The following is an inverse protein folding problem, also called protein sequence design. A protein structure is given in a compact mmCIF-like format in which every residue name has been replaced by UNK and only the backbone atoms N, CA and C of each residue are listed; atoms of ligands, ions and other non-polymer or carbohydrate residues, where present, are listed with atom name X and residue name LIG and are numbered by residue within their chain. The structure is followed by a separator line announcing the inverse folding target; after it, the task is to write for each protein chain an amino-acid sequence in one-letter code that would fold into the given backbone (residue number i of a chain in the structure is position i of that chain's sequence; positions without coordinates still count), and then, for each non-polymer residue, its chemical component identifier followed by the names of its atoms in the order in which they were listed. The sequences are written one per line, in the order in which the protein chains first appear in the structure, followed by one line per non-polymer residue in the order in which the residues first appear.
data_IF_758808152909
#
_entry.id   IF_758808152909
#
_cell.length_a   1.000
_cell.length_b   1.000
_cell.length_c   1.000
_cell.angle_alpha   90.00
_cell.angle_beta   90.00
_cell.angle_gamma   90.00
#
_symmetry.space_group_name_H-M   'P 1'
#
loop_
_entity.id
_entity.type
_entity.pdbx_description
1 polymer ?
#
# COMPACT_ATOMS: atom_id res chain seq x y z
N UNK A 1 -9.29 6.49 -6.76
CA UNK A 1 -10.43 5.52 -6.19
C UNK A 1 -11.01 5.67 -5.11
N UNK A 2 -12.64 5.34 -4.76
CA UNK A 2 -12.95 5.35 -3.85
C UNK A 2 -13.71 3.95 -3.35
N UNK A 3 -13.42 3.58 -2.17
CA UNK A 3 -13.79 2.48 -1.35
C UNK A 3 -14.26 2.56 0.03
N UNK A 4 -15.45 2.24 0.38
CA UNK A 4 -15.50 2.95 2.01
C UNK A 4 -15.01 4.15 2.39
N UNK A 5 -14.81 5.42 1.78
CA UNK A 5 -14.33 6.26 2.00
C UNK A 5 -12.80 6.43 1.85
N UNK A 6 -12.31 5.57 1.83
CA UNK A 6 -11.09 4.90 1.95
C UNK A 6 -10.02 5.32 0.30
N UNK A 7 -9.62 6.03 -0.15
CA UNK A 7 -9.05 6.63 -1.09
C UNK A 7 -7.91 5.63 -1.92
N UNK A 8 -8.16 4.77 -2.33
CA UNK A 8 -7.13 3.63 -3.49
C UNK A 8 -6.67 4.78 -4.22
N UNK A 9 -5.50 4.16 -4.36
CA UNK A 9 -4.47 5.21 -5.17
C UNK A 9 -4.17 4.52 -6.48
N UNK A 10 -4.36 5.42 -7.78
CA UNK A 10 -4.08 4.30 -9.03
C UNK A 10 -3.00 4.87 -9.59
N UNK A 11 -1.85 4.30 -9.23
CA UNK A 11 -0.12 4.06 -9.92
C UNK A 11 -0.41 3.22 -10.96
N UNK A 12 0.28 4.55 -12.06
CA UNK A 12 0.03 3.82 -13.92
C UNK A 12 1.17 2.46 -13.91
N UNK A 13 2.73 3.00 -13.11
CA UNK A 13 3.97 2.54 -13.43
C UNK A 13 4.30 2.66 -12.59
N UNK A 14 5.49 2.02 -12.67
CA UNK A 14 6.55 1.52 -11.37
C UNK A 14 7.87 2.81 -10.87
N UNK A 15 7.73 3.76 -11.95
CA UNK A 15 8.50 4.87 -11.84
C UNK A 15 7.59 6.27 -10.98
N UNK A 16 6.42 5.91 -11.15
CA UNK A 16 5.38 6.71 -10.37
C UNK A 16 5.37 6.06 -8.65
N UNK A 17 5.22 5.07 -8.64
CA UNK A 17 5.42 4.55 -7.60
C UNK A 17 6.76 4.87 -6.92
N UNK A 18 8.01 4.54 -7.08
CA UNK A 18 9.16 4.78 -6.76
C UNK A 18 9.56 6.46 -6.42
N UNK A 19 8.95 7.43 -7.07
CA UNK A 19 9.07 8.89 -7.01
C UNK A 19 7.85 9.25 -5.70
N UNK A 20 6.61 8.60 -5.64
CA UNK A 20 5.61 8.40 -4.77
C UNK A 20 6.38 8.58 -3.19
N UNK A 21 7.58 7.05 -3.02
CA UNK A 21 7.94 6.66 -2.29
C UNK A 21 9.42 7.32 -1.40
N UNK A 22 10.29 7.61 -3.14
CA UNK A 22 11.04 8.88 -2.65
C UNK A 22 10.64 9.94 -1.71
N UNK A 23 9.38 10.23 -2.45
CA UNK A 23 8.98 11.57 -1.73
C UNK A 23 8.44 11.52 0.02
N UNK A 24 7.87 10.35 0.00
CA UNK A 24 7.47 10.07 1.50
C UNK A 24 8.44 9.36 2.17
N UNK A 25 9.85 8.96 1.70
CA UNK A 25 11.16 8.54 2.55
C UNK A 25 11.56 9.82 3.15
N UNK A 26 11.76 11.30 2.24
CA UNK A 26 12.49 11.94 2.51
C UNK A 26 11.74 13.33 3.13
N UNK A 27 9.95 12.81 3.67
CA UNK A 27 9.42 13.60 4.13
C UNK A 27 9.54 13.47 5.97
N UNK A 28 9.68 14.69 6.11
CA UNK A 28 10.13 14.79 7.96
C UNK A 28 8.86 13.98 8.66
N UNK A 29 7.76 13.59 8.23
CA UNK A 29 6.77 13.28 9.54
C UNK A 29 6.57 11.44 8.62
N UNK A 30 6.34 10.85 9.56
CA UNK A 30 5.67 9.46 9.46
C UNK A 30 5.25 9.27 8.37
N UNK A 31 4.99 8.53 7.78
CA UNK A 31 4.06 7.94 6.54
C UNK A 31 3.61 6.34 6.64
N UNK A 32 2.02 6.12 6.10
CA UNK A 32 2.10 5.15 6.03
C UNK A 32 1.62 4.56 4.55
N UNK A 33 2.15 3.41 4.74
CA UNK A 33 1.83 3.15 2.88
C UNK A 33 0.88 1.66 3.47
N UNK A 34 -0.16 1.32 2.72
CA UNK A 34 -1.01 0.32 2.69
C UNK A 34 -1.27 -0.63 1.45
N UNK A 35 -1.42 -1.85 1.66
CA UNK A 35 -1.34 -2.85 0.11
C UNK A 35 -3.05 -3.57 0.74
N UNK A 36 -4.20 -3.24 0.23
CA UNK A 36 -5.50 -2.88 0.46
C UNK A 36 -5.90 -4.04 -0.24
N UNK A 37 -6.49 -4.39 0.22
CA UNK A 37 -6.84 -6.34 -0.47
C UNK A 37 -8.55 -6.46 -0.01
N UNK A 38 -9.42 -7.12 -0.54
CA UNK A 38 -10.49 -7.56 -0.36
C UNK A 38 -11.30 -7.60 1.52
N UNK A 39 -10.13 -8.46 2.29
CA UNK A 39 -10.35 -8.68 3.44
C UNK A 39 -9.91 -7.55 4.01
N UNK A 40 -9.07 -6.79 3.73
CA UNK A 40 -9.00 -4.95 4.64
C UNK A 40 -10.52 -4.27 4.10
N UNK A 41 -11.08 -4.33 3.25
CA UNK A 41 -11.72 -4.21 2.70
C UNK A 41 -13.64 -4.32 3.34
N UNK A 42 -13.28 -5.66 3.64
CA UNK A 42 -14.86 -6.33 4.88
C UNK A 42 -14.15 -6.07 6.12
N UNK A 43 -12.91 -5.63 6.97
CA UNK A 43 -12.24 -5.07 7.81
C UNK A 43 -13.17 -3.76 8.26
N UNK A 44 -12.66 -3.02 7.38
CA UNK A 44 -13.29 -1.17 7.11
C UNK A 44 -14.32 -1.24 7.64
N UNK A 45 -15.48 -2.26 7.08
CA UNK A 45 -16.97 -1.45 7.47
C UNK A 45 -17.15 -2.39 8.93
N UNK A 46 -16.35 -3.34 9.64
CA UNK A 46 -16.06 -3.58 10.95
C UNK A 46 -15.73 -2.64 11.89
N UNK A 47 -14.81 -2.11 11.32
CA UNK A 47 -13.87 -1.76 12.16
C UNK A 47 -13.73 -0.26 11.91
N UNK A 48 -14.23 0.82 12.54
CA UNK A 48 -13.82 2.43 12.51
C UNK A 48 -12.90 2.96 12.37
N UNK A 49 -11.82 2.13 13.34
CA UNK A 49 -10.31 2.43 13.69
C UNK A 49 -9.34 2.28 12.63
N UNK A 50 -9.55 0.87 12.43
CA UNK A 50 -9.06 0.36 11.04
C UNK A 50 -9.60 1.13 9.43
N UNK A 51 -10.57 1.41 9.63
CA UNK A 51 -11.23 2.19 8.34
C UNK A 51 -10.25 4.09 8.30
N UNK A 52 -10.51 4.11 9.80
CA UNK A 52 -9.44 5.79 9.72
C UNK A 52 -8.20 5.38 9.60
N UNK A 53 -7.22 4.52 10.45
CA UNK A 53 -6.05 4.12 9.94
C UNK A 53 -5.63 4.19 8.15
N UNK A 54 -6.46 3.51 7.40
CA UNK A 54 -6.89 3.76 6.05
C UNK A 54 -7.06 4.86 5.43
N UNK A 55 -7.75 5.74 5.56
CA UNK A 55 -8.08 7.26 5.66
C UNK A 55 -7.20 7.80 5.59
N UNK A 56 -6.25 7.95 6.96
CA UNK A 56 -4.80 8.85 6.86
C UNK A 56 -3.97 8.09 5.95
N UNK A 57 -3.65 6.82 5.85
CA UNK A 57 -2.21 6.53 5.41
C UNK A 57 -2.06 7.34 3.69
N UNK A 58 -0.83 7.38 3.62
CA UNK A 58 -0.31 8.20 2.52
C UNK A 58 -0.68 7.60 1.08
N UNK A 59 -0.58 6.61 1.06
CA UNK A 59 -0.51 5.64 -0.04
C UNK A 59 -1.38 4.62 0.34
N UNK A 60 -2.59 4.33 -0.42
CA UNK A 60 -3.24 3.19 -0.60
C UNK A 60 -3.25 2.43 -2.02
N UNK A 61 -2.87 1.52 -1.94
CA UNK A 61 -2.94 0.70 -3.15
C UNK A 61 -3.34 -0.63 -3.08
N UNK A 62 -4.11 -1.11 -4.26
CA UNK A 62 -4.95 -2.22 -4.46
C UNK A 62 -3.96 -3.84 -4.70
N UNK A 63 -4.31 -4.77 -3.66
CA UNK A 63 -3.47 -6.07 -3.56
C UNK A 63 -4.73 -6.80 -4.09
N UNK A 64 -4.22 -7.67 -4.72
CA UNK A 64 -4.72 -8.69 -4.97
C UNK A 64 -5.87 -8.43 -6.10
N UNK A 65 -6.36 -9.85 -6.85
CA UNK A 65 -7.25 -9.59 -8.19
C UNK A 65 -8.54 -9.53 -7.71
N UNK A 66 -9.17 -9.73 -6.53
CA UNK A 66 -10.57 -9.36 -6.21
C UNK A 66 -10.76 -7.57 -6.07
N UNK A 67 -9.98 -7.01 -5.54
CA UNK A 67 -10.40 -5.47 -5.43
C UNK A 67 -10.19 -4.61 -6.77
N UNK A 68 -9.39 -5.51 -7.46
CA UNK A 68 -8.90 -4.66 -8.74
C UNK A 68 -10.08 -4.82 -9.76
N UNK A 69 -10.82 -5.99 -10.07
CA UNK A 69 -12.25 -6.79 -10.03
C UNK A 69 -13.62 -5.22 -9.58
N UNK A 70 -13.54 -5.16 -8.32
CA UNK A 70 -14.49 -4.65 -8.08
C UNK A 70 -13.90 -2.96 -8.16
N UNK A 71 -13.11 -2.24 -8.26
CA UNK A 71 -12.58 -0.90 -8.61
C UNK A 71 -12.81 -0.82 -10.02
N UNK A 72 -12.88 -1.58 -11.05
CA UNK A 72 -13.47 -2.22 -12.56
C UNK A 72 -14.60 -2.23 -12.72
N UNK A 73 -15.22 -3.12 -11.85
CA UNK A 73 -16.85 -2.50 -12.40
C UNK A 73 -17.13 -1.62 -11.50
N UNK A 74 -16.95 -0.77 -10.44
CA UNK A 74 -17.44 0.02 -10.00
C UNK A 74 -17.34 1.65 -10.69
N UNK A 75 -16.00 1.92 -11.38
CA UNK A 75 -15.61 2.74 -11.73
C UNK A 75 -15.82 2.91 -13.38
N UNK A 76 -15.47 1.68 -13.92
CA UNK A 76 -15.44 1.69 -15.45
C UNK A 76 -14.11 1.66 -15.86
N UNK A 77 -13.03 1.52 -15.01
CA UNK A 77 -11.67 1.98 -15.41
C UNK A 77 -11.18 0.47 -14.43
N UNK A 78 -10.04 0.29 -15.37
CA UNK A 78 -8.71 -0.53 -14.34
C UNK A 78 -8.16 0.52 -13.69
N UNK A 79 -7.26 -0.73 -12.67
CA UNK A 79 -6.42 -0.35 -11.30
C UNK A 79 -5.28 -0.80 -11.32
N UNK A 80 -3.70 -0.53 -11.65
CA UNK A 80 -3.01 -1.57 -11.54
C UNK A 80 -2.73 -2.67 -10.17
N UNK A 81 -2.75 -3.69 -9.97
CA UNK A 81 -2.69 -4.81 -9.05
C UNK A 81 -0.90 -4.37 -8.83
N UNK A 82 -0.59 -3.67 -7.26
CA UNK A 82 0.51 -3.87 -6.69
C UNK A 82 0.39 -4.49 -5.60
N UNK A 83 1.28 -5.29 -5.50
CA UNK A 83 0.88 -6.45 -4.29
C UNK A 83 2.18 -6.12 -3.24
N UNK A 84 1.46 -6.28 -1.81
CA UNK A 84 3.19 -6.39 -0.79
C UNK A 84 3.95 -6.49 -1.00
N UNK A 85 4.39 -7.84 -1.95
CA UNK A 85 5.89 -8.16 -2.01
C UNK A 85 6.28 -7.21 -3.46
N UNK A 86 6.01 -6.82 -4.44
CA UNK A 86 6.03 -6.26 -5.78
C UNK A 86 6.67 -4.83 -4.80
N UNK A 87 5.77 -3.97 -3.35
CA UNK A 87 6.53 -3.21 -3.15
C UNK A 87 7.36 -3.09 -2.03
N UNK A 88 7.62 -4.45 -1.13
CA UNK A 88 8.68 -4.61 -0.53
C UNK A 88 9.75 -4.59 -0.98
N UNK A 89 10.17 -5.48 -2.59
CA UNK A 89 11.31 -5.00 -3.45
C UNK A 89 11.16 -3.99 -3.74
N UNK A 90 10.76 -3.31 -4.18
CA UNK A 90 10.88 -1.76 -4.37
C UNK A 90 11.40 -0.94 -3.10
N UNK A 91 10.96 -1.41 -2.12
CA UNK A 91 11.46 -0.72 -0.81
C UNK A 91 12.51 -0.51 -0.58
N UNK A 92 13.06 -2.31 -0.61
CA UNK A 92 14.91 -2.79 -0.27
C UNK A 92 15.47 -2.27 -1.46
N UNK A 93 15.09 -2.24 -2.67
CA UNK A 93 16.08 -1.63 -3.65
C UNK A 93 16.54 -0.08 -3.42
N UNK A 94 15.56 0.73 -3.14
CA UNK A 94 15.74 1.96 -2.72
C UNK A 94 16.57 2.56 -1.40
N UNK A 95 16.05 1.31 -0.28
CA UNK A 95 17.11 1.65 0.92
C UNK A 95 18.06 1.16 0.94
N UNK A 96 18.72 -0.15 -0.23
CA UNK A 96 20.54 -0.52 -0.39
C UNK A 96 20.53 1.11 -1.51
N UNK A 97 20.17 1.12 -2.15
CA UNK A 97 20.50 2.59 -3.20
C UNK A 97 21.17 3.49 -2.15
N UNK A 98 20.31 4.31 -1.39
CA UNK A 98 20.28 4.79 -0.23
C UNK A 98 20.99 4.59 1.30
N UNK A 99 21.49 3.62 1.27
CA UNK A 99 21.85 3.16 2.68
C UNK A 99 20.98 3.53 3.46
N UNK A 100 19.23 3.31 3.32
CA UNK A 100 18.88 3.65 4.66
C UNK A 100 18.68 1.82 5.72
N UNK A 101 18.64 2.64 6.47
CA UNK A 101 17.80 1.52 8.22
C UNK A 101 16.29 1.10 7.42
N UNK A 102 16.86 0.12 7.92
CA UNK A 102 15.35 -1.01 7.69
C UNK A 102 15.04 -1.98 8.92
N UNK A 103 14.49 -1.79 9.48
CA UNK A 103 13.70 -2.43 10.50
C UNK A 103 12.72 -3.10 9.83
N UNK A 104 12.94 -5.20 10.16
CA UNK A 104 11.90 -5.96 10.09
C UNK A 104 11.17 -6.33 10.93
N UNK A 105 9.36 -5.86 11.14
CA UNK A 105 8.71 -5.97 12.52
C UNK A 105 7.89 -7.03 12.17
N UNK A 106 7.32 -8.34 13.05
CA UNK A 106 6.48 -8.80 13.05
C UNK A 106 6.72 -10.38 12.45
N UNK A 107 6.19 -11.15 12.40
CA UNK A 107 6.53 -13.14 11.78
C UNK A 107 7.00 -13.74 12.92
N UNK A 108 7.58 -14.73 12.57
CA UNK A 108 7.84 -16.02 13.40
C UNK A 108 10.00 -15.12 13.75
N UNK A 109 10.42 -16.15 14.94
CA UNK A 109 11.92 -15.68 15.34
C UNK A 109 12.52 -16.55 14.05
N UNK A 110 12.47 -17.34 13.58
CA UNK A 110 12.77 -18.43 12.64
C UNK A 110 13.14 -17.71 11.42
N UNK A 111 11.87 -16.66 11.33
CA UNK A 111 11.84 -16.54 9.77
C UNK A 111 12.60 -15.24 9.51
N UNK A 112 12.60 -14.78 10.95
CA UNK A 112 13.53 -13.39 11.19
C UNK A 112 14.98 -13.36 11.49
N UNK A 113 15.48 -14.39 12.24
CA UNK A 113 16.97 -14.49 12.33
C UNK A 113 17.95 -14.80 10.93
#
# INVERSE_FOLDING_TARGET
MYLNDIKINNIKDTASLEDKLLHLINYDKPSIVVTFNLDFLRISFQNSHFKEICQRAKIVLADGIGITILLKLKYGRSIKRITGNDLFKDLLKIADKRKLKIALVGSTQQSLS
#
